data_IF_894599029369
#
_entry.id   IF_894599029369
#
_cell.length_a   1.000
_cell.length_b   1.000
_cell.length_c   1.000
_cell.angle_alpha   90.00
_cell.angle_beta   90.00
_cell.angle_gamma   90.00
#
_symmetry.space_group_name_H-M   'P 1'
#
loop_
_entity.id
_entity.type
_entity.pdbx_description
1 polymer ?
#
# COMPACT_ATOMS: atom_id res chain seq x y z
N UNK A 1 -15.55 -1.21 -20.69
CA UNK A 1 -15.80 -0.29 -19.46
C UNK A 1 -15.23 1.25 -19.52
N UNK A 2 -16.28 2.09 -19.33
CA UNK A 2 -16.06 3.49 -19.28
C UNK A 2 -15.13 3.76 -18.20
N UNK A 3 -14.08 4.20 -18.28
CA UNK A 3 -13.45 5.67 -17.24
C UNK A 3 -13.17 6.32 -17.39
N UNK A 4 -13.41 7.36 -16.46
CA UNK A 4 -13.26 8.90 -16.13
C UNK A 4 -12.19 8.90 -15.60
N UNK A 5 -11.72 10.27 -15.99
CA UNK A 5 -10.27 10.86 -15.67
C UNK A 5 -10.71 12.85 -14.74
N UNK A 6 -10.65 12.66 -13.95
CA UNK A 6 -10.71 13.95 -13.73
C UNK A 6 -9.47 14.81 -12.84
N UNK A 7 -9.13 15.46 -13.23
CA UNK A 7 -7.80 16.52 -12.82
C UNK A 7 -8.63 17.64 -11.59
N UNK A 8 -7.54 17.62 -10.71
CA UNK A 8 -7.85 19.13 -9.89
C UNK A 8 -6.05 19.65 -9.58
N UNK A 9 -6.19 20.69 -10.03
CA UNK A 9 -4.63 21.54 -9.83
C UNK A 9 -4.00 20.60 -10.56
N UNK A 10 -3.62 19.36 -11.41
CA UNK A 10 -3.12 18.43 -11.89
C UNK A 10 -2.04 18.68 -12.46
N UNK A 11 -0.65 18.91 -12.69
CA UNK A 11 0.25 19.29 -13.57
C UNK A 11 0.96 18.09 -13.98
N UNK A 12 0.77 17.24 -14.82
CA UNK A 12 1.42 16.42 -15.76
C UNK A 12 3.33 16.80 -15.69
N UNK A 13 4.19 16.42 -14.33
CA UNK A 13 5.44 16.45 -14.51
C UNK A 13 5.72 15.48 -13.74
N UNK A 14 7.33 15.35 -14.34
CA UNK A 14 8.37 14.08 -13.23
C UNK A 14 8.26 14.99 -12.02
N UNK A 15 7.98 14.03 -11.14
CA UNK A 15 8.21 14.00 -9.63
C UNK A 15 8.83 13.02 -9.13
N UNK A 16 9.74 12.84 -8.11
CA UNK A 16 10.22 11.66 -7.36
C UNK A 16 9.09 10.56 -6.85
N UNK A 17 7.82 11.35 -6.08
CA UNK A 17 6.90 10.67 -5.30
C UNK A 17 5.90 10.63 -5.77
N UNK A 18 5.07 9.35 -6.14
CA UNK A 18 3.30 9.68 -6.15
C UNK A 18 2.77 8.62 -4.74
N UNK A 19 1.84 9.53 -4.77
CA UNK A 19 1.26 8.66 -3.66
C UNK A 19 -0.46 8.59 -4.37
N UNK A 20 -0.94 6.90 -4.27
CA UNK A 20 -1.78 6.44 -4.47
C UNK A 20 -2.81 6.12 -3.76
N UNK A 21 -3.72 6.60 -3.82
CA UNK A 21 -5.15 5.66 -2.99
C UNK A 21 -6.20 5.04 -3.58
N UNK A 22 -6.71 4.14 -3.48
CA UNK A 22 -7.48 3.00 -3.85
C UNK A 22 -8.51 3.72 -2.77
N UNK A 23 -9.98 3.85 -3.72
CA UNK A 23 -11.15 4.38 -3.45
C UNK A 23 -12.45 3.83 -3.67
N UNK A 24 -13.43 3.29 -1.93
CA UNK A 24 -14.68 3.03 -2.68
C UNK A 24 -15.65 3.49 -1.75
N UNK A 25 -16.77 4.42 -1.93
CA UNK A 25 -17.73 4.57 -0.81
C UNK A 25 -16.62 4.98 0.47
N UNK A 26 -15.73 6.12 0.20
CA UNK A 26 -14.65 6.33 1.36
C UNK A 26 -14.97 8.01 2.18
N UNK A 27 -16.27 8.53 1.71
CA UNK A 27 -16.54 9.69 2.27
C UNK A 27 -16.30 10.06 3.61
N UNK A 28 -16.71 8.85 4.46
CA UNK A 28 -15.98 9.20 6.02
C UNK A 28 -14.55 9.25 6.28
N UNK A 29 -13.61 8.63 5.49
CA UNK A 29 -11.96 8.68 5.72
C UNK A 29 -11.50 9.81 5.05
N UNK A 30 -11.70 9.98 3.78
CA UNK A 30 -10.87 11.13 3.00
C UNK A 30 -10.96 12.16 3.73
N UNK A 31 -11.50 12.93 4.26
CA UNK A 31 -10.94 14.26 4.95
C UNK A 31 -9.87 14.00 6.24
N UNK A 32 -9.51 12.79 6.21
CA UNK A 32 -8.52 12.80 7.22
C UNK A 32 -6.90 12.96 6.58
N UNK A 33 -7.42 12.23 5.38
CA UNK A 33 -6.01 11.32 4.24
C UNK A 33 -6.11 12.72 3.53
N UNK A 34 -6.80 13.72 2.95
CA UNK A 34 -6.63 14.71 2.50
C UNK A 34 -5.93 15.94 3.40
N UNK A 35 -6.52 16.07 4.84
CA UNK A 35 -5.69 17.14 5.78
C UNK A 35 -4.30 16.54 5.76
N UNK A 36 -3.76 15.01 6.16
CA UNK A 36 -2.67 14.46 6.39
C UNK A 36 -1.63 14.88 4.97
N UNK A 37 -2.07 15.00 3.95
CA UNK A 37 -1.67 15.53 2.37
C UNK A 37 -1.01 16.90 2.23
N UNK A 38 -2.04 17.80 2.80
CA UNK A 38 -2.29 18.89 3.13
C UNK A 38 -1.15 19.38 4.09
N UNK A 39 -0.81 18.65 5.14
CA UNK A 39 0.01 19.20 5.80
C UNK A 39 1.22 18.47 5.84
N UNK A 40 1.43 17.85 4.85
CA UNK A 40 3.21 17.62 4.29
C UNK A 40 4.03 18.49 4.22
N UNK A 41 5.39 18.56 4.64
CA UNK A 41 6.21 19.68 4.50
C UNK A 41 6.79 19.92 3.29
N UNK A 42 7.04 18.92 2.29
CA UNK A 42 7.38 18.72 1.02
C UNK A 42 6.05 18.44 0.33
N UNK A 43 5.54 19.55 -0.52
CA UNK A 43 4.12 19.62 -1.64
C UNK A 43 4.97 18.95 -2.66
N UNK A 44 5.83 18.76 -3.05
CA UNK A 44 6.24 18.47 -4.50
C UNK A 44 6.04 16.86 -4.83
N UNK A 45 4.74 16.65 -4.68
CA UNK A 45 4.39 14.87 -5.33
C UNK A 45 2.95 15.25 -5.72
N UNK A 46 2.58 13.81 -6.53
CA UNK A 46 1.15 13.93 -6.66
C UNK A 46 0.19 13.09 -6.47
N UNK A 47 -1.09 13.50 -6.18
CA UNK A 47 -1.63 12.09 -5.53
C UNK A 47 -2.62 11.75 -6.63
N UNK A 48 -2.43 10.36 -6.60
CA UNK A 48 -3.44 9.58 -7.84
C UNK A 48 -4.25 8.76 -7.05
N UNK A 49 -5.40 9.49 -7.33
CA UNK A 49 -6.54 7.97 -6.89
C UNK A 49 -7.23 7.31 -7.86
N UNK A 50 -7.23 5.99 -7.62
CA UNK A 50 -8.12 5.14 -7.80
C UNK A 50 -9.64 4.84 -7.26
N UNK A 51 -10.27 5.87 -8.21
CA UNK A 51 -11.99 5.01 -7.36
C UNK A 51 -12.26 3.99 -8.16
N UNK A 52 -13.41 3.28 -7.31
CA UNK A 52 -14.04 1.73 -7.88
C UNK A 52 -15.30 2.50 -7.96
N UNK A 53 -15.71 3.52 -8.88
CA UNK A 53 -16.89 3.85 -9.38
C UNK A 53 -17.69 4.40 -7.79
N UNK A 54 -17.62 5.23 -6.82
CA UNK A 54 -18.11 5.27 -5.15
C UNK A 54 -19.36 5.67 -5.71
N UNK A 55 -20.34 5.28 -5.44
CA UNK A 55 -21.90 6.28 -4.86
C UNK A 55 -22.07 7.16 -4.16
N UNK A 56 -21.15 7.49 -3.21
CA UNK A 56 -21.74 8.30 -1.55
C UNK A 56 -21.23 9.76 -2.18
N UNK A 57 -20.27 10.62 -1.30
CA UNK A 57 -19.96 11.90 -1.33
C UNK A 57 -18.19 11.67 -1.89
N UNK A 58 -17.64 10.06 -2.48
CA UNK A 58 -16.34 10.32 -2.34
C UNK A 58 -15.45 11.46 -3.08
N UNK A 59 -16.70 11.40 -4.82
CA UNK A 59 -16.04 12.10 -5.97
C UNK A 59 -16.27 12.94 -5.70
N UNK A 60 -17.18 14.17 -5.06
CA UNK A 60 -17.14 15.46 -4.85
C UNK A 60 -16.39 15.77 -3.93
N UNK A 61 -15.89 15.02 -2.38
CA UNK A 61 -14.57 15.69 -1.45
C UNK A 61 -13.58 16.14 -2.64
N UNK A 62 -13.34 14.98 -3.17
CA UNK A 62 -12.29 14.76 -4.06
C UNK A 62 -12.11 15.82 -5.22
N UNK A 63 -13.04 15.98 -5.79
CA UNK A 63 -13.34 17.68 -6.71
C UNK A 63 -13.47 18.89 -5.83
N UNK A 64 -13.61 18.79 -4.73
CA UNK A 64 -13.61 20.03 -3.83
C UNK A 64 -12.35 19.77 -3.33
N UNK A 65 -11.30 19.24 -3.41
CA UNK A 65 -9.74 19.43 -2.40
C UNK A 65 -9.12 20.49 -2.95
N UNK A 66 -9.00 21.14 -2.53
CA UNK A 66 -7.46 22.24 -3.16
C UNK A 66 -6.15 22.49 -2.22
N UNK A 67 -5.34 22.70 -2.96
CA UNK A 67 -3.48 22.48 -2.33
C UNK A 67 -2.93 21.10 -2.83
N UNK A 68 -3.46 20.34 -3.17
CA UNK A 68 -2.79 19.00 -3.94
C UNK A 68 -2.65 19.12 -5.51
N UNK A 69 -1.61 18.62 -5.93
CA UNK A 69 -1.96 18.18 -7.23
C UNK A 69 -2.64 17.06 -7.73
N UNK A 70 -4.08 16.58 -7.40
CA UNK A 70 -4.90 15.68 -7.59
C UNK A 70 -4.86 15.26 -9.09
N UNK A 71 -4.32 13.69 -9.67
CA UNK A 71 -5.46 13.28 -10.38
C UNK A 71 -6.35 11.91 -9.96
N UNK A 72 -7.51 11.64 -10.38
CA UNK A 72 -8.72 10.80 -9.90
C UNK A 72 -8.88 10.34 -11.19
N UNK A 73 -9.31 9.02 -11.16
CA UNK A 73 -9.28 8.16 -11.92
C UNK A 73 -10.56 6.90 -11.49
N UNK A 74 -11.38 7.24 -11.70
CA UNK A 74 -12.91 6.48 -11.91
C UNK A 74 -13.60 5.56 -12.73
N UNK A 75 -13.46 3.72 -12.02
CA UNK A 75 -13.78 3.11 -12.91
C UNK A 75 -14.16 1.97 -12.09
N UNK A 76 -14.49 0.84 -12.92
CA UNK A 76 -14.92 -0.67 -12.41
C UNK A 76 -14.03 -1.33 -12.06
N UNK A 77 -14.00 -1.92 -11.39
CA UNK A 77 -12.41 -3.07 -10.76
C UNK A 77 -12.89 -4.19 -10.33
N UNK A 78 -12.02 -4.79 -10.17
CA UNK A 78 -12.29 -6.11 -9.31
C UNK A 78 -11.19 -6.23 -8.19
N UNK A 79 -11.59 -5.80 -7.32
CA UNK A 79 -11.24 -5.05 -5.52
C UNK A 79 -9.84 -4.17 -6.11
N UNK A 80 -9.18 -4.31 -5.00
CA UNK A 80 -8.31 -2.87 -4.14
C UNK A 80 -6.97 -3.19 -5.10
N UNK A 81 -6.82 -4.03 -5.22
CA UNK A 81 -5.44 -4.81 -6.23
C UNK A 81 -5.23 -3.73 -7.69
N UNK A 82 -6.54 -4.29 -8.39
CA UNK A 82 -6.69 -3.74 -9.47
C UNK A 82 -6.83 -2.34 -9.67
N UNK A 83 -7.56 -1.61 -8.42
CA UNK A 83 -7.62 -0.44 -8.74
C UNK A 83 -6.07 0.13 -8.15
N UNK A 84 -5.43 -0.27 -6.88
CA UNK A 84 -3.70 0.16 -7.12
C UNK A 84 -2.96 -0.48 -8.64
N UNK A 85 -3.25 -0.89 -9.01
CA UNK A 85 -2.63 -1.33 -10.46
C UNK A 85 -3.05 -0.08 -11.68
N UNK A 86 -4.00 0.20 -11.60
CA UNK A 86 -4.15 1.25 -12.77
C UNK A 86 -4.13 2.79 -11.65
N UNK A 87 -3.57 2.82 -10.74
CA UNK A 87 -2.97 4.29 -10.31
C UNK A 87 -2.08 4.15 -10.75
N UNK A 88 -0.90 2.42 -10.17
CA UNK A 88 0.44 2.82 -10.61
C UNK A 88 0.80 3.16 -12.28
N UNK A 89 -0.35 2.52 -13.04
CA UNK A 89 0.17 2.66 -14.18
C UNK A 89 -0.05 4.44 -14.82
N UNK A 90 -0.88 5.20 -13.90
CA UNK A 90 -1.16 6.50 -14.20
C UNK A 90 -0.09 7.10 -13.62
N UNK A 91 0.15 6.82 -12.45
CA UNK A 91 1.95 8.15 -11.94
C UNK A 91 2.82 8.48 -12.74
N UNK A 92 3.45 9.60 -12.31
CA UNK A 92 4.65 9.81 -13.09
C UNK A 92 5.58 9.89 -12.05
N UNK A 93 5.68 9.22 -10.65
CA UNK A 93 6.49 9.88 -9.85
C UNK A 93 7.89 8.14 -9.94
N UNK A 94 9.24 8.44 -9.81
CA UNK A 94 9.96 7.35 -9.90
C UNK A 94 9.66 6.55 -8.54
N UNK A 95 9.19 6.73 -7.32
CA UNK A 95 8.78 6.10 -6.91
C UNK A 95 7.27 6.00 -6.30
N UNK A 96 6.61 5.00 -5.69
CA UNK A 96 4.74 5.66 -5.25
C UNK A 96 4.73 4.68 -3.86
N UNK A 97 4.21 5.62 -3.53
CA UNK A 97 3.30 5.44 -2.01
C UNK A 97 2.13 4.95 -2.04
N UNK A 98 1.99 3.55 -1.80
CA UNK A 98 0.49 3.80 -1.31
C UNK A 98 -0.12 4.04 0.08
N UNK A 99 -1.33 5.04 0.53
CA UNK A 99 -1.94 5.13 1.22
C UNK A 99 -3.66 4.72 1.57
N UNK A 100 -3.91 4.10 2.91
CA UNK A 100 -5.27 3.43 2.81
C UNK A 100 -5.85 5.07 2.47
N UNK A 101 -7.72 4.78 2.59
CA UNK A 101 -8.36 5.45 2.65
C UNK A 101 -8.59 6.01 4.44
N UNK A 102 -8.36 5.29 5.33
CA UNK A 102 -8.48 5.49 6.30
C UNK A 102 -7.28 5.29 7.66
N UNK A 103 -5.85 5.35 6.32
CA UNK A 103 -4.59 5.57 6.52
C UNK A 103 -4.27 6.89 7.32
N UNK A 104 -3.08 7.30 7.87
CA UNK A 104 -2.65 8.49 8.15
C UNK A 104 -1.27 8.48 8.10
N UNK A 105 -0.51 10.30 7.45
CA UNK A 105 0.54 10.24 7.58
C UNK A 105 1.16 11.28 8.11
N UNK A 106 2.46 11.53 8.66
CA UNK A 106 3.08 12.11 9.44
C UNK A 106 3.46 13.60 8.31
N UNK A 107 3.73 14.85 9.26
CA UNK A 107 3.94 16.05 8.20
C UNK A 107 5.02 15.91 7.29
N UNK A 108 6.04 14.98 7.79
CA UNK A 108 7.49 14.69 7.31
C UNK A 108 7.43 13.89 6.66
N UNK A 109 6.52 12.85 6.03
CA UNK A 109 7.01 11.41 6.14
C UNK A 109 7.43 11.14 3.99
N UNK A 110 6.41 12.61 3.36
CA UNK A 110 6.98 12.59 1.80
C UNK A 110 8.55 13.23 2.02
N UNK A 111 8.53 14.51 2.57
CA UNK A 111 9.96 15.22 3.14
C UNK A 111 11.00 13.50 3.02
N UNK A 112 10.79 12.91 4.23
CA UNK A 112 11.86 11.83 4.93
C UNK A 112 12.24 10.96 3.64
N UNK A 113 11.00 10.21 2.97
CA UNK A 113 10.93 9.35 2.00
C UNK A 113 11.49 9.83 0.62
N UNK A 114 11.69 11.18 0.24
CA UNK A 114 11.98 11.68 -0.92
C UNK A 114 14.00 11.73 -0.68
N UNK A 115 14.14 12.40 0.79
CA UNK A 115 15.42 12.35 1.48
C UNK A 115 16.51 11.10 1.31
N UNK A 116 15.37 9.90 1.31
CA UNK A 116 16.00 8.58 1.44
C UNK A 116 16.25 7.89 -0.14
N UNK A 117 15.53 8.65 -1.23
CA UNK A 117 15.96 8.35 -2.51
C UNK A 117 17.45 8.19 -2.92
N UNK A 118 18.21 7.27 -3.10
CA UNK A 118 19.16 7.15 -3.42
C UNK A 118 19.56 6.18 -5.09
N UNK A 119 20.73 6.23 -5.26
CA UNK A 119 20.68 5.23 -6.41
C UNK A 119 20.92 3.58 -6.35
N UNK A 120 20.32 2.98 -7.13
CA UNK A 120 20.06 1.68 -7.22
C UNK A 120 19.34 1.29 -5.60
N UNK A 121 18.28 1.98 -5.09
CA UNK A 121 17.59 1.67 -4.10
C UNK A 121 16.10 1.55 -4.84
N UNK A 122 15.29 0.53 -4.68
CA UNK A 122 14.52 -0.11 -5.43
C UNK A 122 12.83 -0.01 -4.19
N UNK A 123 13.16 -0.28 -3.22
CA UNK A 123 12.20 0.16 -1.61
C UNK A 123 12.79 0.94 -0.76
N UNK A 124 11.96 1.60 0.04
CA UNK A 124 12.65 2.28 0.90
C UNK A 124 11.63 1.79 1.67
N UNK A 125 11.34 1.70 2.95
CA UNK A 125 10.73 0.99 4.38
C UNK A 125 11.32 1.64 5.70
N UNK A 126 9.94 2.45 6.48
CA UNK A 126 10.13 3.42 7.02
C UNK A 126 9.50 2.42 8.54
N UNK A 127 9.25 2.97 9.81
CA UNK A 127 8.43 2.59 10.77
C UNK A 127 7.26 2.86 10.64
N UNK A 128 6.34 2.00 11.27
CA UNK A 128 5.09 3.04 11.30
C UNK A 128 4.39 2.39 13.09
N UNK A 129 3.36 3.77 13.15
CA UNK A 129 2.88 3.16 14.39
C UNK A 129 1.50 2.59 14.15
N UNK A 130 1.10 2.28 14.69
CA UNK A 130 -0.22 1.67 14.83
C UNK A 130 -1.00 1.79 16.19
N UNK A 131 -2.35 1.32 16.65
CA UNK A 131 -3.47 1.65 17.82
C UNK A 131 -2.34 1.50 18.78
N UNK A 132 -1.85 0.12 18.95
CA UNK A 132 -1.26 -0.49 19.94
C UNK A 132 0.25 -0.82 20.24
N UNK A 133 0.94 -0.06 19.11
CA UNK A 133 2.66 -0.83 18.30
C UNK A 133 3.27 -0.07 17.39
N UNK A 134 4.39 0.44 17.60
CA UNK A 134 5.45 0.55 16.49
C UNK A 134 5.51 -0.20 15.57
N UNK A 135 5.59 -1.00 14.67
CA UNK A 135 6.00 -1.40 13.34
C UNK A 135 7.31 -1.35 12.92
N UNK A 136 8.37 -2.05 13.00
CA UNK A 136 9.46 -2.22 12.18
C UNK A 136 9.44 -3.04 11.20
N UNK A 137 10.47 -2.59 10.15
CA UNK A 137 11.04 -3.96 9.64
C UNK A 137 12.05 -4.64 10.11
N UNK A 138 12.31 -5.75 9.22
CA UNK A 138 12.79 -6.99 9.95
C UNK A 138 12.85 -7.11 10.71
N UNK A 139 11.21 -7.79 11.37
CA UNK A 139 11.33 -8.41 12.49
C UNK A 139 10.98 -9.79 12.98
N UNK A 140 11.60 -10.58 11.67
CA UNK A 140 12.20 -12.05 12.35
C UNK A 140 12.15 -12.77 10.79
N UNK A 141 12.47 -13.97 10.98
CA UNK A 141 12.75 -14.44 9.25
C UNK A 141 11.66 -15.05 8.42
N UNK A 142 11.78 -14.94 7.43
CA UNK A 142 11.14 -14.66 6.16
C UNK A 142 10.17 -15.82 6.37
N UNK A 143 10.38 -17.20 6.49
CA UNK A 143 9.51 -18.18 6.29
C UNK A 143 8.00 -17.98 7.57
N UNK A 144 8.43 -16.74 8.34
CA UNK A 144 7.53 -16.85 9.28
C UNK A 144 6.99 -15.85 9.34
N UNK A 145 7.45 -14.62 8.82
CA UNK A 145 6.93 -13.25 8.82
C UNK A 145 6.32 -12.81 6.96
N UNK A 146 7.40 -13.94 6.01
CA UNK A 146 6.50 -13.01 4.82
C UNK A 146 7.23 -11.85 4.93
N UNK A 147 6.60 -11.03 4.15
CA UNK A 147 6.72 -9.42 3.43
C UNK A 147 7.28 -8.63 5.10
N UNK A 148 6.93 -8.64 5.81
CA UNK A 148 7.31 -8.11 7.21
C UNK A 148 8.50 -8.75 7.95
N UNK A 149 9.25 -9.66 6.81
CA UNK A 149 11.28 -9.78 7.08
C UNK A 149 11.52 -8.55 6.42
N UNK A 150 11.35 -7.77 5.35
CA UNK A 150 11.50 -6.79 4.29
C UNK A 150 11.26 -5.47 4.61
N UNK A 151 9.83 -5.14 4.72
CA UNK A 151 9.20 -4.32 5.19
C UNK A 151 8.15 -4.00 6.24
N UNK A 152 8.48 -2.90 6.51
CA UNK A 152 7.01 -2.79 7.74
C UNK A 152 5.77 -3.00 7.84
N UNK A 153 5.32 -2.46 6.04
CA UNK A 153 4.01 -2.88 5.89
C UNK A 153 3.78 -1.95 4.54
N UNK A 154 3.14 -2.44 3.38
CA UNK A 154 2.94 -2.31 2.36
C UNK A 154 2.21 -0.52 1.98
N UNK A 155 1.05 -0.65 3.12
CA UNK A 155 0.65 0.97 2.56
C UNK A 155 1.00 1.88 3.95
N UNK A 156 1.73 3.01 3.27
CA UNK A 156 2.24 4.03 4.58
C UNK A 156 3.56 4.10 5.19
N UNK A 157 3.93 2.46 4.85
CA UNK A 157 5.47 2.06 5.59
C UNK A 157 6.40 1.69 4.48
N UNK A 158 6.00 1.76 3.26
CA UNK A 158 6.89 1.68 2.10
C UNK A 158 6.70 2.45 0.89
N UNK A 159 7.67 3.00 0.32
CA UNK A 159 7.60 3.21 -1.19
C UNK A 159 8.37 2.45 -1.70
N UNK A 160 8.13 2.30 -3.07
CA UNK A 160 8.41 1.19 -4.13
C UNK A 160 8.50 2.37 -5.23
N UNK A 161 10.02 1.67 -6.08
CA UNK A 161 10.07 2.16 -7.69
C UNK A 161 9.37 2.02 -8.22
N UNK A 162 8.83 2.82 -9.08
CA UNK A 162 8.00 2.29 -10.01
C UNK A 162 8.29 1.25 -11.36
N UNK A 163 9.09 1.13 -11.21
CA UNK A 163 10.06 0.40 -12.72
C UNK A 163 9.71 -0.99 -12.58
N UNK A 164 9.72 -1.16 -10.74
CA UNK A 164 9.50 -2.71 -10.34
C UNK A 164 8.39 -3.68 -11.01
N UNK A 165 7.36 -2.24 -11.73
CA UNK A 165 6.00 -3.52 -11.98
C UNK A 165 6.35 -3.52 -13.57
N UNK A 166 7.23 -3.14 -14.62
CA UNK A 166 7.93 -3.15 -15.42
C UNK A 166 8.53 -4.54 -15.29
N UNK A 167 9.51 -4.72 -14.18
CA UNK A 167 10.14 -5.90 -14.43
C UNK A 167 9.54 -6.68 -14.04
N UNK A 168 8.81 -7.28 -12.56
CA UNK A 168 8.11 -8.08 -11.81
C UNK A 168 6.77 -8.22 -12.06
N UNK A 169 6.18 -7.66 -13.27
CA UNK A 169 4.46 -7.31 -12.80
C UNK A 169 3.91 -6.39 -12.52
N UNK A 170 2.69 -6.56 -11.77
CA UNK A 170 1.58 -5.60 -11.47
C UNK A 170 1.12 -6.65 -10.65
N UNK A 171 0.44 -6.41 -9.49
CA UNK A 171 -0.35 -7.15 -8.21
C UNK A 171 -1.25 -7.84 -9.02
N UNK A 172 -1.34 -9.28 -8.88
CA UNK A 172 -2.08 -10.47 -8.79
C UNK A 172 -3.35 -10.30 -8.67
N UNK A 173 -4.76 -10.73 -9.66
CA UNK A 173 -5.60 -10.50 -9.26
C UNK A 173 -5.48 -12.33 -8.80
N UNK A 174 -4.86 -13.00 -8.56
CA UNK A 174 -5.13 -14.22 -8.07
C UNK A 174 -5.07 -14.63 -6.60
N UNK A 175 -4.55 -13.35 -6.38
CA UNK A 175 -4.66 -12.88 -4.32
C UNK A 175 -4.74 -11.63 -4.14
N UNK A 176 -6.41 -11.61 -4.00
CA UNK A 176 -7.69 -10.46 -3.77
C UNK A 176 -6.85 -9.54 -2.23
N UNK A 177 -6.22 -10.51 -1.45
CA UNK A 177 -5.84 -9.80 -0.25
C UNK A 177 -4.03 -9.74 0.23
N UNK A 178 -3.65 -10.87 -0.50
CA UNK A 178 -2.05 -11.08 -0.19
C UNK A 178 -1.52 -10.58 -1.35
N UNK A 179 -1.57 -10.00 -2.60
CA UNK A 179 -0.90 -9.84 -3.72
C UNK A 179 0.11 -8.54 -3.07
N UNK A 180 -0.22 -7.72 -2.60
CA UNK A 180 1.50 -6.98 -2.25
C UNK A 180 2.27 -7.66 -1.42
N UNK A 181 1.82 -8.39 -0.75
CA UNK A 181 2.60 -9.55 0.03
C UNK A 181 3.43 -10.73 -1.40
N UNK A 182 2.65 -10.95 -1.92
CA UNK A 182 3.53 -11.80 -2.84
C UNK A 182 4.33 -11.30 -4.24
N UNK A 183 3.81 -9.67 -4.13
CA UNK A 183 4.95 -8.73 -5.10
C UNK A 183 5.97 -8.47 -4.37
N UNK A 184 6.40 -8.31 -3.18
CA UNK A 184 7.48 -7.94 -2.34
C UNK A 184 8.22 -8.95 -1.96
N UNK A 185 7.35 -10.60 -1.89
CA UNK A 185 8.75 -11.62 -1.82
C UNK A 185 9.09 -11.58 -3.09
N UNK A 186 7.99 -11.50 -4.09
CA UNK A 186 8.87 -11.65 -5.90
C UNK A 186 10.03 -10.92 -5.93
N UNK A 187 10.09 -9.72 -5.51
CA UNK A 187 11.08 -8.52 -5.73
C UNK A 187 12.35 -9.23 -5.06
N UNK A 188 12.18 -9.28 -3.80
CA UNK A 188 13.02 -9.40 -2.77
C UNK A 188 14.13 -10.38 -2.66
N UNK A 189 13.54 -11.83 -3.74
CA UNK A 189 13.88 -12.50 -3.90
C UNK A 189 15.40 -12.60 -5.25
N UNK A 190 14.53 -11.52 -5.85
CA UNK A 190 15.34 -11.09 -6.95
C UNK A 190 16.57 -10.38 -6.51
N UNK A 191 17.21 -10.03 -5.39
CA UNK A 191 17.86 -8.86 -4.61
C UNK A 191 17.55 -7.55 -5.28
N UNK A 192 16.41 -7.22 -5.11
CA UNK A 192 16.49 -5.70 -5.03
C UNK A 192 16.89 -5.37 -3.86
N UNK A 193 17.56 -3.87 -3.91
CA UNK A 193 18.23 -2.61 -2.96
C UNK A 193 17.12 -2.41 -1.96
N UNK A 194 17.27 -2.95 -0.77
CA UNK A 194 15.90 -2.20 0.57
C UNK A 194 16.44 -1.30 1.25
N UNK A 195 15.93 -0.56 1.87
CA UNK A 195 16.53 0.67 2.62
C UNK A 195 15.66 0.71 3.38
N UNK A 196 15.99 0.57 4.92
CA UNK A 196 15.74 0.98 5.97
C UNK A 196 15.62 2.18 6.69
N UNK A 197 14.77 2.85 6.63
CA UNK A 197 14.29 4.74 7.18
C UNK A 197 13.91 4.82 8.89
N UNK A 198 14.86 4.92 9.35
CA UNK A 198 14.85 4.76 10.84
C UNK A 198 13.74 6.06 11.47
N UNK A 199 13.02 6.70 10.55
CA UNK A 199 11.80 7.44 10.97
C UNK A 199 10.81 6.93 11.16
N UNK A 200 9.28 7.30 11.93
CA UNK A 200 8.26 7.05 11.86
C UNK A 200 7.73 8.00 11.04
N UNK A 201 6.64 7.24 9.86
CA UNK A 201 6.24 8.23 8.68
C UNK A 201 4.88 8.23 8.91
N UNK A 202 3.85 7.43 10.07
CA UNK A 202 2.42 7.40 9.81
C UNK A 202 2.29 6.51 10.63
N UNK A 203 0.41 6.56 10.90
CA UNK A 203 0.00 5.40 11.27
C UNK A 203 -0.85 4.49 10.00
N UNK A 204 -1.03 3.45 10.56
CA UNK A 204 -1.63 2.13 10.01
C UNK A 204 -2.86 1.81 10.71
N UNK A 205 -3.78 2.33 9.99
CA UNK A 205 -5.51 1.76 10.45
C UNK A 205 -5.68 0.53 10.36
N UNK A 206 -6.19 -0.62 10.94
CA UNK A 206 -6.13 -1.94 11.04
C UNK A 206 -7.85 -2.18 10.88
N UNK A 207 -8.84 -1.17 9.90
CA UNK A 207 -9.87 -1.27 9.56
C UNK A 207 -9.84 -1.84 8.20
N UNK A 208 -9.18 -2.37 7.31
CA UNK A 208 -8.87 -2.65 5.95
C UNK A 208 -9.05 -4.06 5.58
N UNK A 209 -9.62 -4.82 4.69
CA UNK A 209 -10.04 -6.19 3.83
C UNK A 209 -9.58 -7.20 4.95
N UNK A 210 -7.66 -6.97 4.96
CA UNK A 210 -7.11 -8.20 5.54
C UNK A 210 -7.32 -8.01 7.11
N UNK A 211 -7.92 -7.26 7.82
CA UNK A 211 -8.48 -7.47 8.98
C UNK A 211 -9.84 -7.73 9.72
N UNK A 212 -10.62 -7.45 8.40
CA UNK A 212 -12.19 -7.83 8.35
C UNK A 212 -12.41 -9.51 7.61
N UNK A 213 -11.58 -9.66 7.14
CA UNK A 213 -11.75 -11.30 6.48
C UNK A 213 -10.36 -11.87 6.99
N UNK A 214 -10.24 -12.65 7.80
CA UNK A 214 -9.35 -12.99 8.76
C UNK A 214 -8.57 -14.25 8.07
N UNK A 215 -9.85 -15.00 7.58
CA UNK A 215 -9.40 -16.97 7.07
C UNK A 215 -8.75 -16.23 5.89
N UNK A 216 -9.24 -15.73 5.03
CA UNK A 216 -9.21 -15.01 3.65
C UNK A 216 -7.40 -14.99 3.45
N UNK A 217 -7.20 -13.97 4.83
CA UNK A 217 -6.21 -13.14 5.28
C UNK A 217 -5.04 -14.36 5.15
N UNK A 218 -5.55 -15.15 5.86
CA UNK A 218 -4.53 -16.72 6.56
C UNK A 218 -4.04 -17.75 5.29
N UNK A 219 -5.33 -17.96 4.69
CA UNK A 219 -5.38 -18.55 3.68
C UNK A 219 -4.44 -18.27 2.74
N UNK A 220 -4.00 -17.07 2.23
CA UNK A 220 -3.44 -16.37 0.88
C UNK A 220 -2.28 -16.14 1.24
N UNK A 221 -2.02 -15.62 2.73
CA UNK A 221 -0.39 -15.92 3.57
C UNK A 221 0.27 -16.95 3.28
N UNK A 222 -0.54 -18.43 3.76
CA UNK A 222 0.03 -19.48 3.28
C UNK A 222 0.12 -19.96 2.18
N UNK A 223 -0.55 -19.59 0.95
CA UNK A 223 -0.91 -20.04 -0.76
C UNK A 223 0.93 -18.94 -1.12
N UNK A 224 1.08 -17.80 -0.44
CA UNK A 224 2.06 -16.85 -1.11
C UNK A 224 3.31 -17.44 -0.22
N UNK A 225 3.17 -17.94 0.97
CA UNK A 225 4.56 -18.68 1.32
C UNK A 225 4.94 -20.15 0.43
N UNK A 226 4.18 -20.71 0.21
CA UNK A 226 4.10 -22.22 -0.54
C UNK A 226 4.44 -21.76 -2.32
N UNK A 227 4.07 -20.59 -2.65
CA UNK A 227 4.37 -20.19 -3.88
C UNK A 227 5.78 -19.48 -4.29
N UNK A 228 6.29 -19.14 -3.15
CA UNK A 228 7.40 -18.66 -2.78
C UNK A 228 8.23 -19.15 -2.90
N UNK A 229 7.73 -20.88 -2.51
CA UNK A 229 9.11 -21.26 -2.13
C UNK A 229 9.53 -22.33 -1.11
N UNK A 230 8.69 -21.60 0.13
CA UNK A 230 8.52 -21.61 1.22
C UNK A 230 8.41 -23.47 1.89
N UNK A 231 8.71 -24.38 3.20
CA UNK A 231 8.96 -25.58 3.12
C UNK A 231 7.21 -25.52 3.36
N UNK A 232 6.61 -26.43 2.76
CA UNK A 232 4.74 -26.76 2.84
C UNK A 232 4.69 -27.36 4.08
N UNK A 233 5.51 -28.22 4.42
CA UNK A 233 5.04 -28.98 5.91
C UNK A 233 4.80 -27.98 7.00
N UNK A 234 6.47 -27.32 6.84
CA UNK A 234 6.25 -26.25 7.86
C UNK A 234 5.10 -25.03 7.92
N UNK A 235 5.36 -24.38 6.46
CA UNK A 235 3.98 -23.72 6.25
C UNK A 235 2.78 -24.15 6.74
N UNK A 236 2.24 -25.46 6.64
CA UNK A 236 0.74 -26.30 7.18
C UNK A 236 0.47 -25.96 8.58
N UNK A 237 1.58 -26.35 9.17
CA UNK A 237 1.74 -26.40 11.13
C UNK A 237 1.80 -25.09 11.23
N UNK A 238 2.35 -24.33 10.51
CA UNK A 238 2.02 -22.64 11.27
C UNK A 238 0.54 -22.17 10.55
N UNK A 239 0.28 -22.35 9.31
CA UNK A 239 -1.25 -21.98 9.13
C UNK A 239 -2.47 -22.86 10.22
N UNK A 240 -1.90 -24.10 10.81
CA UNK A 240 -3.03 -24.21 11.82
C UNK A 240 -2.82 -23.61 12.85
N UNK A 241 -1.88 -23.29 13.41
CA UNK A 241 -1.41 -22.93 14.69
C UNK A 241 -2.08 -21.33 14.98
N UNK A 242 -2.19 -20.73 13.25
CA UNK A 242 -2.37 -19.35 12.92
C UNK A 242 -4.02 -19.24 13.20
N UNK A 243 -4.31 -20.30 12.61
CA UNK A 243 -6.52 -20.65 12.89
C UNK A 243 -6.35 -20.79 14.04
N UNK A 244 -6.10 -21.42 14.80
CA UNK A 244 -5.96 -21.60 15.87
C UNK A 244 -6.22 -20.57 17.27
N UNK A 245 -5.12 -19.58 16.81
CA UNK A 245 -4.63 -18.54 17.73
C UNK A 245 -5.68 -17.43 17.18
N UNK A 246 -6.63 -17.42 16.03
CA UNK A 246 -7.44 -16.38 16.09
C UNK A 246 -9.10 -16.98 15.60
N UNK A 247 -9.06 -18.22 16.02
CA UNK A 247 -9.95 -19.11 16.06
C UNK A 247 -11.38 -17.81 16.92
N UNK A 248 -11.48 -17.05 17.74
CA UNK A 248 -12.34 -16.21 18.15
C UNK A 248 -12.41 -14.85 17.42
N UNK A 249 -11.61 -14.98 16.97
CA UNK A 249 -11.49 -13.24 15.90
C UNK A 249 -12.49 -13.50 14.61
N UNK A 250 -12.53 -15.52 14.38
CA UNK A 250 -12.80 -15.60 12.31
C UNK A 250 -14.41 -16.11 13.12
N UNK A 251 -14.78 -15.57 14.28
CA UNK A 251 -16.36 -16.23 14.87
C UNK A 251 -17.51 -14.81 14.84
N UNK A 252 -16.43 -13.42 14.89
CA UNK A 252 -17.42 -12.29 14.66
C UNK A 252 -17.35 -11.74 13.78
#
# INVERSE_FOLDING_TARGET
MNQKTYYKNYEERPTRLSVITATYNAEKFLPRVIKGLQEQTDKDFEWIISDGVSSDSTLEILKSTEGINIKVISGEDFGIYDALNRGIKACNGEFYLVIGADDELYPNAIQNYKEAIEDGVDIITAYIDTNNSKIEPNSGPKWLKGQFHYISGHAVGSIYRTSLHQKFGYYSKKFPIAADQLFVLTVANCGTQIKILKSVVGKFSNDGVSSVDILGTLCEFYRVQVVMGENKFLQTILFVLRLIKNFGKMQR
#
